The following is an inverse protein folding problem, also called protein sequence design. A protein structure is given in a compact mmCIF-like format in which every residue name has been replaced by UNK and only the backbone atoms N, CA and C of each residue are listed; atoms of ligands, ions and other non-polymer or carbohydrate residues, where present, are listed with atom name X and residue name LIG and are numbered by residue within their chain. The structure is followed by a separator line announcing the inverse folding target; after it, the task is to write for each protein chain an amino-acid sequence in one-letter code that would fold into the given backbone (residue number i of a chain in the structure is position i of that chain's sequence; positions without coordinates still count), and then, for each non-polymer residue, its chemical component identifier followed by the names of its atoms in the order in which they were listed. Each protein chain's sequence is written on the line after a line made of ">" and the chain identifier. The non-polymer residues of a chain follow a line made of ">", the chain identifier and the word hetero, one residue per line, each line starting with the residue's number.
data_IF_847727818483
#
_entry.id   IF_847727818483
#
_cell.length_a   1.000
_cell.length_b   1.000
_cell.length_c   1.000
_cell.angle_alpha   90.00
_cell.angle_beta   90.00
_cell.angle_gamma   90.00
#
_symmetry.space_group_name_H-M   'P 1'
#
loop_
_entity.id
_entity.type
_entity.pdbx_description
1 polymer ?
#
# COMPACT_ATOMS: atom_id res chain seq x y z
N UNK A 1 4.04 -17.51 -30.93
CA UNK A 1 4.04 -16.16 -31.17
C UNK A 1 3.42 -15.56 -29.81
N UNK A 2 4.58 -15.06 -29.57
CA UNK A 2 5.15 -13.67 -28.01
C UNK A 2 3.68 -13.11 -28.43
N UNK A 3 2.86 -12.74 -27.65
CA UNK A 3 2.50 -11.63 -27.21
C UNK A 3 3.53 -10.66 -27.11
N UNK A 4 2.76 -9.29 -27.87
CA UNK A 4 3.42 -8.05 -28.17
C UNK A 4 3.71 -7.61 -26.46
N UNK A 5 4.23 -7.05 -25.68
CA UNK A 5 4.10 -6.79 -24.35
C UNK A 5 3.72 -5.58 -24.19
N UNK A 6 3.02 -4.73 -24.91
CA UNK A 6 2.16 -3.80 -25.48
C UNK A 6 0.63 -4.51 -24.75
N UNK A 7 -0.11 -5.32 -25.71
CA UNK A 7 -1.09 -5.73 -25.12
C UNK A 7 -1.19 -6.38 -23.45
N UNK A 8 0.03 -7.10 -23.07
CA UNK A 8 0.02 -7.13 -21.49
C UNK A 8 -0.17 -6.22 -20.66
N UNK A 9 0.31 -4.56 -21.07
CA UNK A 9 0.05 -4.07 -20.40
C UNK A 9 -1.62 -3.67 -20.07
N UNK A 10 -1.93 -3.64 -21.27
CA UNK A 10 -3.46 -3.47 -21.15
C UNK A 10 -4.68 -4.54 -20.58
N UNK A 11 -3.74 -5.56 -20.27
CA UNK A 11 -4.40 -6.31 -19.15
C UNK A 11 -4.28 -6.07 -17.73
N UNK A 12 -2.97 -5.14 -17.39
CA UNK A 12 -2.91 -5.09 -15.81
C UNK A 12 -3.66 -3.54 -15.32
N UNK A 13 -4.67 -3.90 -14.31
CA UNK A 13 -4.98 -2.79 -14.07
C UNK A 13 -4.37 -1.55 -14.03
N UNK A 14 -4.57 -0.37 -13.84
CA UNK A 14 -4.43 0.96 -13.77
C UNK A 14 -3.43 0.82 -12.53
N UNK A 15 -2.48 0.91 -12.08
CA UNK A 15 -1.40 0.92 -10.65
C UNK A 15 -0.76 2.33 -10.52
N UNK A 16 -0.09 2.42 -9.35
CA UNK A 16 0.93 3.43 -9.46
C UNK A 16 1.87 2.80 -8.29
N UNK A 17 3.16 2.06 -8.56
CA UNK A 17 4.05 1.81 -7.16
C UNK A 17 4.45 3.14 -6.78
N UNK A 18 4.71 4.54 -7.49
CA UNK A 18 5.13 5.77 -6.44
C UNK A 18 3.76 6.19 -5.60
N UNK A 19 2.71 5.99 -6.31
CA UNK A 19 1.48 6.62 -4.80
C UNK A 19 1.40 5.71 -3.72
N UNK A 20 1.65 3.81 -4.09
CA UNK A 20 1.41 3.22 -2.80
C UNK A 20 2.93 3.69 -2.20
N UNK A 21 3.72 3.88 -2.45
CA UNK A 21 5.17 3.65 -1.79
C UNK A 21 4.99 5.30 -0.74
N UNK A 22 4.51 5.97 -1.41
CA UNK A 22 4.18 7.58 -0.78
C UNK A 22 3.04 7.66 0.64
N UNK A 23 2.16 6.43 -0.24
CA UNK A 23 0.92 6.39 1.01
C UNK A 23 1.62 5.61 2.17
N UNK A 24 2.44 4.51 1.91
CA UNK A 24 3.07 4.06 2.91
C UNK A 24 4.38 4.72 3.80
N UNK A 25 4.74 5.67 3.11
CA UNK A 25 5.93 6.58 3.58
C UNK A 25 5.28 7.23 4.28
N UNK A 26 4.26 8.00 3.89
CA UNK A 26 3.39 9.18 4.95
C UNK A 26 2.95 8.68 6.31
N UNK A 27 2.42 7.36 6.27
CA UNK A 27 1.80 6.35 7.30
C UNK A 27 2.84 5.99 7.82
N UNK A 28 4.21 5.74 7.68
CA UNK A 28 5.44 5.72 8.51
C UNK A 28 5.86 6.94 9.43
N UNK A 29 6.08 7.81 8.99
CA UNK A 29 6.42 9.10 9.34
C UNK A 29 5.38 9.84 10.18
N UNK A 30 4.17 9.67 9.99
CA UNK A 30 2.92 9.92 10.88
C UNK A 30 1.79 8.88 11.16
N UNK A 31 2.51 8.09 11.84
CA UNK A 31 1.08 7.00 12.30
C UNK A 31 -0.19 7.23 12.20
N UNK A 32 -0.91 8.66 13.03
CA UNK A 32 -2.11 9.26 13.12
C UNK A 32 -2.36 9.37 11.89
N UNK A 33 -1.85 9.56 10.38
CA UNK A 33 -2.37 9.81 9.50
C UNK A 33 -3.22 8.44 8.59
N UNK A 34 -3.16 7.04 9.45
CA UNK A 34 -4.17 6.13 9.33
C UNK A 34 -5.56 6.14 9.40
N UNK A 35 -5.80 7.13 10.29
CA UNK A 35 -7.08 7.90 11.03
C UNK A 35 -7.86 8.19 9.64
N UNK A 36 -7.61 9.07 8.99
CA UNK A 36 -7.55 9.93 7.72
C UNK A 36 -7.73 9.23 6.13
N UNK A 37 -7.51 7.50 6.21
CA UNK A 37 -6.88 6.81 5.09
C UNK A 37 -7.96 5.45 5.20
N UNK A 38 -8.23 4.67 6.60
CA UNK A 38 -8.75 4.41 6.61
C UNK A 38 -10.03 3.35 6.01
N UNK A 39 -10.34 4.55 6.12
CA UNK A 39 -12.04 4.70 5.75
C UNK A 39 -12.07 4.48 4.35
N UNK A 40 -10.96 5.10 3.49
CA UNK A 40 -10.97 4.74 2.00
C UNK A 40 -9.85 3.92 1.38
N UNK A 41 -8.91 3.74 1.99
CA UNK A 41 -8.17 2.38 1.72
C UNK A 41 -8.12 1.20 2.06
N UNK A 42 -8.35 0.25 1.72
CA UNK A 42 -7.62 -1.06 2.29
C UNK A 42 -6.51 -2.06 1.77
N UNK A 43 -6.07 -2.60 2.26
CA UNK A 43 -5.10 -3.64 1.92
C UNK A 43 -5.15 -4.26 0.63
N UNK A 44 -6.24 -4.69 0.32
CA UNK A 44 -6.22 -5.06 -1.13
C UNK A 44 -6.48 -4.44 -2.49
N UNK A 45 -6.43 -2.57 -1.88
CA UNK A 45 -6.23 -1.70 -3.16
C UNK A 45 -4.99 -1.49 -3.37
N UNK A 46 -3.92 -1.98 -2.98
CA UNK A 46 -2.37 -2.09 -3.32
C UNK A 46 -2.45 -3.39 -3.97
N UNK A 47 -1.85 -2.97 -5.49
CA UNK A 47 -1.27 -4.02 -6.43
C UNK A 47 -0.15 -4.61 -6.71
N UNK A 48 0.60 -3.99 -5.36
CA UNK A 48 1.69 -5.00 -4.66
C UNK A 48 1.63 -5.85 -3.34
N UNK A 49 1.60 -6.94 -3.71
CA UNK A 49 1.42 -7.71 -2.25
C UNK A 49 2.33 -7.45 -0.88
N UNK A 50 3.67 -7.27 -1.35
CA UNK A 50 4.64 -6.36 -0.44
C UNK A 50 4.28 -5.24 0.17
N UNK A 51 3.80 -4.33 -0.50
CA UNK A 51 2.56 -3.35 -0.02
C UNK A 51 1.40 -3.23 0.24
N UNK A 52 0.72 -4.39 0.28
CA UNK A 52 -0.50 -4.80 0.96
C UNK A 52 -0.32 -5.47 2.10
N UNK A 53 1.07 -6.11 2.50
CA UNK A 53 1.39 -6.63 3.79
C UNK A 53 2.15 -5.58 4.85
N UNK A 54 2.28 -4.58 4.47
CA UNK A 54 3.08 -3.46 4.90
C UNK A 54 1.99 -2.60 5.34
N UNK A 55 0.68 -2.06 4.63
CA UNK A 55 -0.28 -1.50 5.22
C UNK A 55 -1.08 -2.34 6.14
N UNK A 56 -1.30 -3.26 5.68
CA UNK A 56 -2.15 -4.32 7.18
C UNK A 56 -1.33 -4.43 8.20
N UNK A 57 0.24 -4.53 8.21
CA UNK A 57 0.82 -4.41 9.66
C UNK A 57 0.49 -2.97 10.32
N UNK A 58 0.87 -1.83 9.19
CA UNK A 58 0.32 -0.55 9.83
C UNK A 58 -0.64 -0.79 10.68
N UNK A 59 -1.75 -1.17 9.77
CA UNK A 59 -2.87 -1.15 10.11
C UNK A 59 -3.18 -2.19 12.10
N UNK A 60 -2.30 -3.02 11.95
CA UNK A 60 -2.39 -3.80 12.97
C UNK A 60 -1.84 -3.48 14.15
N UNK A 61 -0.44 -2.65 13.81
CA UNK A 61 -0.05 -1.57 14.96
C UNK A 61 -0.76 -0.19 15.68
N UNK A 62 -1.30 0.30 14.48
CA UNK A 62 -1.93 1.36 14.82
C UNK A 62 -3.53 0.78 16.03
N UNK A 63 -3.96 -0.45 15.40
CA UNK A 63 -5.06 -0.58 16.52
C UNK A 63 -4.55 -0.54 17.45
N UNK A 64 -3.15 -1.40 17.64
CA UNK A 64 -2.63 -2.18 18.99
C UNK A 64 -1.97 -0.95 19.95
N UNK A 65 -2.47 0.41 19.06
CA UNK A 65 -1.26 1.60 19.82
C UNK A 65 -0.01 1.31 19.49
N UNK A 66 0.49 0.86 19.00
CA UNK A 66 1.96 1.14 19.07
C UNK A 66 2.16 1.80 17.57
N UNK A 67 3.29 2.21 17.79
CA UNK A 67 3.97 3.15 16.63
C UNK A 67 4.27 1.57 15.34
N UNK A 68 4.14 2.42 14.08
CA UNK A 68 4.79 1.55 13.15
C UNK A 68 6.12 2.47 12.56
N UNK A 69 6.97 1.69 12.48
CA UNK A 69 8.17 2.10 12.36
C UNK A 69 9.05 1.62 10.93
N UNK A 70 10.29 1.51 10.47
CA UNK A 70 11.43 0.49 9.90
C UNK A 70 11.45 -0.68 10.33
N UNK A 71 11.27 -0.70 11.59
CA UNK A 71 11.91 -1.90 12.92
C UNK A 71 10.97 -2.89 13.08
N UNK A 72 9.65 -2.35 13.74
CA UNK A 72 8.54 -2.91 14.01
C UNK A 72 7.99 -3.60 12.77
#
# INVERSE_FOLDING_TARGET
>A
MALDPEFEKLRTPPHSIEAEQSVLGALIIDNNAIDKVADLLRGDDFYNEAHRLIYEHINRLAADNTAADAVT
#
